data_IF_353832811272
#
_entry.id   IF_353832811272
#
_cell.length_a   1.000
_cell.length_b   1.000
_cell.length_c   1.000
_cell.angle_alpha   90.00
_cell.angle_beta   90.00
_cell.angle_gamma   90.00
#
_symmetry.space_group_name_H-M   'P 1'
#
loop_
_entity.id
_entity.type
_entity.pdbx_description
1 polymer ?
#
# COMPACT_ATOMS: atom_id res chain seq x y z
N UNK A 1 1.15 3.48 6.16
CA UNK A 1 2.31 2.57 5.77
C UNK A 1 3.47 2.62 5.87
N UNK A 2 4.47 2.37 6.61
CA UNK A 2 5.66 2.80 7.10
C UNK A 2 6.49 2.07 5.64
N UNK A 3 7.44 2.45 4.95
CA UNK A 3 7.93 1.57 3.82
C UNK A 3 9.46 2.62 4.29
N UNK A 4 10.69 1.19 4.08
CA UNK A 4 12.19 2.49 4.54
C UNK A 4 12.09 3.08 5.79
N UNK A 5 11.05 3.32 6.81
CA UNK A 5 11.19 4.09 7.88
C UNK A 5 10.85 5.11 7.30
N UNK A 6 9.82 5.47 6.31
CA UNK A 6 9.91 6.23 5.59
C UNK A 6 8.14 6.65 5.95
N UNK A 7 7.30 7.43 6.60
CA UNK A 7 6.33 8.00 7.17
C UNK A 7 5.08 8.43 6.04
N UNK A 8 4.74 8.06 4.66
CA UNK A 8 3.82 8.84 4.13
C UNK A 8 2.84 8.66 3.91
N UNK A 9 1.72 10.31 4.18
CA UNK A 9 0.49 9.81 3.96
C UNK A 9 -0.05 9.54 2.91
N UNK A 10 -1.14 9.26 2.62
CA UNK A 10 -1.97 8.83 1.03
C UNK A 10 -1.44 9.96 0.17
N UNK A 11 -1.67 11.17 0.68
CA UNK A 11 -2.06 12.26 -0.43
C UNK A 11 0.05 12.82 -0.43
N UNK A 12 1.02 12.74 0.36
CA UNK A 12 1.87 13.25 0.24
C UNK A 12 2.48 12.15 -1.11
N UNK A 13 1.91 10.80 -1.11
CA UNK A 13 2.50 9.28 -1.86
C UNK A 13 1.86 9.72 -3.30
N UNK A 14 0.51 10.14 -3.48
CA UNK A 14 -0.10 10.28 -4.37
C UNK A 14 0.74 11.44 -4.87
N UNK A 15 0.94 12.68 -4.47
CA UNK A 15 1.70 13.93 -4.99
C UNK A 15 3.01 13.82 -5.73
N UNK A 16 4.38 12.80 -4.88
CA UNK A 16 5.37 12.42 -5.33
C UNK A 16 5.37 11.84 -6.29
N UNK A 17 4.55 9.93 -6.35
CA UNK A 17 3.86 9.45 -7.61
C UNK A 17 3.67 10.11 -8.76
N UNK A 18 2.66 11.34 -9.10
CA UNK A 18 2.04 11.97 -10.08
C UNK A 18 3.79 12.45 -10.04
N UNK A 19 4.70 13.07 -9.70
CA UNK A 19 6.04 13.91 -10.16
C UNK A 19 6.38 12.95 -10.46
N UNK A 20 7.23 11.77 -9.79
CA UNK A 20 7.57 11.09 -10.38
C UNK A 20 7.71 10.35 -12.01
N UNK A 21 6.12 9.98 -12.24
CA UNK A 21 5.56 9.83 -13.35
C UNK A 21 5.69 10.36 -14.40
N UNK A 22 5.83 11.75 -14.50
CA UNK A 22 5.26 12.91 -15.18
C UNK A 22 7.05 13.26 -15.90
N UNK A 23 6.63 13.35 -17.49
CA UNK A 23 8.03 14.10 -18.13
C UNK A 23 8.11 14.88 -17.67
N UNK A 24 7.85 16.22 -17.26
CA UNK A 24 7.80 17.68 -16.81
C UNK A 24 7.27 17.25 -14.95
N UNK A 25 8.45 17.33 -14.33
CA UNK A 25 7.16 17.22 -12.49
C UNK A 25 7.57 18.81 -12.38
N UNK A 26 7.94 19.77 -12.77
CA UNK A 26 7.75 21.00 -12.21
C UNK A 26 6.74 21.82 -12.84
N UNK A 27 6.13 21.42 -14.07
CA UNK A 27 4.95 21.83 -14.82
C UNK A 27 3.90 21.38 -14.66
N UNK A 28 4.05 19.76 -14.16
CA UNK A 28 2.59 19.31 -13.33
C UNK A 28 2.77 19.63 -11.97
N UNK A 29 3.62 19.71 -10.86
CA UNK A 29 3.72 20.65 -9.61
C UNK A 29 3.17 22.22 -9.86
N UNK A 30 3.66 22.93 -11.02
CA UNK A 30 2.86 23.71 -10.73
C UNK A 30 1.52 23.80 -11.37
N UNK A 31 1.24 23.56 -11.98
CA UNK A 31 -0.52 22.75 -12.28
C UNK A 31 -1.14 22.65 -10.86
N UNK A 32 -1.08 21.33 -9.95
CA UNK A 32 -1.33 21.43 -8.98
C UNK A 32 -1.24 22.38 -7.95
N UNK A 33 -0.09 23.46 -8.34
CA UNK A 33 0.00 24.41 -7.30
C UNK A 33 -1.00 25.83 -7.35
N UNK A 34 -1.73 25.83 -8.69
CA UNK A 34 -2.63 26.85 -8.92
C UNK A 34 -4.00 26.02 -8.68
N UNK A 35 -4.36 24.83 -8.51
CA UNK A 35 -5.31 24.20 -8.26
C UNK A 35 -6.17 24.50 -7.25
N UNK A 36 -4.77 24.26 -6.20
CA UNK A 36 -4.94 23.90 -4.95
C UNK A 36 -3.54 24.44 -3.88
N UNK A 37 -3.65 25.93 -4.04
CA UNK A 37 -1.95 26.63 -3.30
C UNK A 37 -1.98 26.03 -1.91
N UNK A 38 -2.93 26.02 -1.10
CA UNK A 38 -2.69 25.50 0.72
C UNK A 38 -2.45 24.24 1.19
N UNK A 39 -2.99 22.96 -0.11
CA UNK A 39 -2.82 21.89 0.25
C UNK A 39 -1.28 21.31 -0.57
N UNK A 40 -0.85 21.86 -1.67
CA UNK A 40 0.10 21.60 -2.11
C UNK A 40 1.25 22.01 -1.31
N UNK A 41 1.37 23.03 -0.75
CA UNK A 41 2.56 23.76 0.11
C UNK A 41 2.92 23.55 1.28
N UNK A 42 1.81 22.43 1.99
CA UNK A 42 1.93 21.62 3.26
C UNK A 42 2.48 20.29 2.77
N UNK A 43 1.89 19.79 1.30
CA UNK A 43 2.85 18.10 0.88
C UNK A 43 3.88 18.88 0.31
N UNK A 44 4.68 19.32 -0.67
CA UNK A 44 5.61 19.74 -1.05
C UNK A 44 6.61 20.04 0.73
N UNK A 45 5.96 20.57 1.41
CA UNK A 45 7.12 21.09 3.06
C UNK A 45 7.24 19.39 3.44
N UNK A 46 6.31 19.05 3.71
CA UNK A 46 6.25 17.48 3.61
C UNK A 46 7.41 16.47 3.52
N UNK A 47 6.90 16.94 1.71
CA UNK A 47 8.07 15.66 0.73
C UNK A 47 9.51 16.08 1.20
N UNK A 48 9.71 17.67 1.44
CA UNK A 48 11.08 18.94 1.31
C UNK A 48 11.71 18.13 2.43
N UNK A 49 10.95 18.90 3.70
CA UNK A 49 11.22 17.80 5.07
C UNK A 49 11.94 16.71 4.64
N UNK A 50 11.41 15.30 4.69
CA UNK A 50 11.71 14.11 4.24
C UNK A 50 13.28 14.09 3.35
N UNK A 51 13.40 15.15 2.80
CA UNK A 51 14.72 15.10 1.26
C UNK A 51 14.13 14.43 0.15
N UNK A 52 12.68 14.10 -0.13
CA UNK A 52 12.37 13.68 -1.16
C UNK A 52 12.06 14.13 -2.45
N UNK A 53 12.23 15.60 -1.85
CA UNK A 53 12.02 16.56 -3.18
C UNK A 53 12.86 17.99 -2.93
N UNK A 54 13.58 18.74 -4.10
CA UNK A 54 13.96 19.54 -3.35
C UNK A 54 12.90 20.95 -3.74
N UNK A 55 13.17 22.01 -2.97
CA UNK A 55 11.78 23.45 -3.04
C UNK A 55 12.75 24.86 -3.27
N UNK A 56 12.35 25.34 -3.83
CA UNK A 56 12.75 26.54 -4.80
C UNK A 56 12.76 27.64 -3.63
N UNK A 57 11.62 27.52 -2.60
CA UNK A 57 11.51 28.62 -1.25
C UNK A 57 10.80 28.11 -0.43
N UNK A 58 11.47 27.49 0.57
CA UNK A 58 11.05 26.42 1.68
C UNK A 58 10.16 27.49 3.22
N UNK A 59 9.84 28.72 2.45
CA UNK A 59 8.87 29.67 3.40
C UNK A 59 7.16 30.28 3.09
N UNK A 60 7.96 30.58 1.83
CA UNK A 60 6.29 31.19 1.36
C UNK A 60 5.49 31.01 0.43
N UNK A 61 6.09 30.43 -0.84
CA UNK A 61 6.31 29.45 -1.45
C UNK A 61 6.25 28.18 -1.87
N UNK A 62 6.53 27.54 -1.87
CA UNK A 62 7.47 26.07 -1.58
C UNK A 62 7.21 25.33 -3.06
N UNK A 63 7.59 25.88 -4.13
CA UNK A 63 7.32 25.28 -5.35
C UNK A 63 8.70 24.45 -5.57
N UNK A 64 8.24 23.30 -6.68
CA UNK A 64 8.85 22.12 -6.67
C UNK A 64 10.19 22.63 -7.57
N UNK A 65 11.38 22.34 -7.20
CA UNK A 65 12.65 22.65 -8.11
C UNK A 65 13.05 21.45 -8.86
N UNK A 66 12.82 20.07 -7.84
CA UNK A 66 13.23 18.85 -8.60
C UNK A 66 12.93 17.70 -7.88
N UNK A 67 12.85 16.58 -8.33
CA UNK A 67 12.25 14.89 -7.67
C UNK A 67 13.94 14.97 -7.10
N UNK A 68 14.03 14.80 -5.94
CA UNK A 68 15.31 13.90 -5.26
C UNK A 68 15.50 12.55 -6.36
N UNK A 69 16.45 11.57 -6.26
CA UNK A 69 16.88 10.36 -6.26
C UNK A 69 16.06 9.37 -5.34
N UNK A 70 16.20 9.68 -3.63
CA UNK A 70 15.51 9.63 -2.93
C UNK A 70 14.34 8.99 -2.84
N UNK A 71 13.35 10.55 -3.34
CA UNK A 71 11.93 10.45 -3.57
C UNK A 71 11.89 9.25 -4.92
N UNK A 72 12.40 9.29 -6.11
CA UNK A 72 11.93 7.96 -6.94
C UNK A 72 12.07 6.63 -6.63
N UNK A 73 13.28 6.33 -5.50
CA UNK A 73 13.73 5.17 -5.29
C UNK A 73 12.47 4.52 -4.41
N UNK A 74 11.69 6.47 -3.39
CA UNK A 74 10.73 5.90 -2.29
C UNK A 74 9.74 5.24 -2.92
N UNK A 75 9.09 6.15 -3.98
CA UNK A 75 7.87 5.42 -4.85
C UNK A 75 8.08 4.09 -5.41
N UNK A 76 8.94 3.79 -6.27
CA UNK A 76 9.25 2.33 -6.53
C UNK A 76 9.32 1.43 -5.01
N UNK A 77 9.63 1.65 -3.52
CA UNK A 77 9.59 0.74 -2.95
C UNK A 77 8.43 0.99 -2.46
N UNK A 78 7.55 1.59 -2.44
CA UNK A 78 6.19 1.87 -2.07
C UNK A 78 4.97 1.35 -2.50
N UNK A 79 5.66 1.38 -4.33
CA UNK A 79 4.30 0.34 -5.06
C UNK A 79 5.19 -1.04 -4.79
N UNK A 80 6.46 -1.30 -4.60
CA UNK A 80 6.62 -2.94 -4.08
C UNK A 80 5.85 -3.41 -3.01
N UNK A 81 6.26 -2.55 -1.90
CA UNK A 81 5.62 -2.94 -0.79
C UNK A 81 4.17 -3.16 -0.86
N UNK A 82 3.47 -2.38 -1.74
CA UNK A 82 1.99 -2.55 -1.70
C UNK A 82 1.45 -3.49 -2.47
N UNK A 83 2.28 -4.24 -3.28
CA UNK A 83 2.09 -5.05 -4.67
C UNK A 83 2.11 -5.97 -3.68
N UNK A 84 3.76 -6.03 -2.48
CA UNK A 84 3.54 -7.50 -1.52
C UNK A 84 1.95 -7.55 -0.45
N UNK A 85 1.63 -6.36 -0.16
CA UNK A 85 0.68 -6.78 0.65
C UNK A 85 -0.50 -6.86 0.28
N UNK A 86 -0.70 -6.58 -1.30
CA UNK A 86 -1.83 -7.24 -2.39
C UNK A 86 -1.63 -8.86 -2.45
N UNK A 87 -0.41 -9.21 -2.25
CA UNK A 87 0.20 -10.44 -2.67
C UNK A 87 -0.06 -11.57 -1.41
N UNK A 88 -0.03 -10.88 0.02
CA UNK A 88 -0.15 -11.34 1.17
C UNK A 88 -1.89 -11.21 1.46
N UNK A 89 -2.43 -10.78 0.88
CA UNK A 89 -4.09 -10.77 0.89
C UNK A 89 -4.43 -11.73 0.03
N UNK A 90 -4.22 -11.87 -0.75
CA UNK A 90 -4.34 -12.85 -1.75
C UNK A 90 -4.13 -14.22 -1.51
N UNK A 91 -2.98 -14.65 -0.82
CA UNK A 91 -2.30 -15.87 -0.32
C UNK A 91 -3.06 -16.05 0.85
N UNK A 92 -3.60 -14.90 1.60
CA UNK A 92 -4.29 -15.19 3.04
C UNK A 92 -5.95 -15.52 2.86
N UNK A 93 -6.43 -15.21 1.49
CA UNK A 93 -7.81 -15.26 0.82
C UNK A 93 -7.20 -16.71 0.40
N UNK A 94 -6.05 -17.19 -0.51
CA UNK A 94 -6.42 -18.86 -0.50
C UNK A 94 -5.92 -19.71 0.41
N UNK A 95 -5.51 -19.44 1.66
CA UNK A 95 -5.03 -20.01 2.60
C UNK A 95 -6.92 -20.43 3.42
N UNK A 96 -7.46 -19.35 3.51
CA UNK A 96 -8.91 -19.66 4.21
C UNK A 96 -9.72 -19.68 3.39
N UNK A 97 -9.61 -19.91 2.29
CA UNK A 97 -10.72 -20.74 0.42
C UNK A 97 -9.85 -22.15 1.00
N UNK A 98 -8.53 -22.87 1.39
CA UNK A 98 -8.16 -24.20 1.47
C UNK A 98 -8.61 -24.30 2.71
N UNK A 99 -8.60 -23.57 4.00
CA UNK A 99 -8.74 -23.76 5.04
C UNK A 99 -10.29 -24.32 5.19
N UNK A 100 -11.32 -23.52 4.44
CA UNK A 100 -12.48 -24.07 4.68
C UNK A 100 -12.88 -25.29 3.60
N UNK A 101 -12.09 -25.61 2.38
CA UNK A 101 -12.31 -26.61 1.41
C UNK A 101 -12.13 -28.07 2.39
N UNK A 102 -11.16 -28.05 3.28
CA UNK A 102 -10.20 -29.14 4.00
C UNK A 102 -11.01 -29.59 4.93
N UNK A 103 -11.63 -27.92 5.81
CA UNK A 103 -12.58 -28.38 6.80
C UNK A 103 -14.17 -29.19 6.17
N UNK A 104 -14.61 -28.81 5.37
CA UNK A 104 -15.44 -29.50 4.89
C UNK A 104 -15.19 -31.40 4.60
N UNK A 105 -14.30 -31.28 4.19
CA UNK A 105 -13.46 -32.72 3.57
C UNK A 105 -13.06 -33.72 4.70
N UNK A 106 -12.18 -32.79 6.06
CA UNK A 106 -11.93 -33.01 7.34
C UNK A 106 -13.32 -33.20 8.27
N UNK A 107 -14.32 -32.60 7.83
CA UNK A 107 -15.68 -32.64 8.68
C UNK A 107 -16.41 -33.96 8.34
N UNK A 108 -16.99 -34.15 7.23
CA UNK A 108 -17.45 -35.48 6.03
C UNK A 108 -16.21 -36.77 6.52
N UNK A 109 -15.62 -36.70 7.01
CA UNK A 109 -14.41 -37.82 7.21
C UNK A 109 -14.54 -38.41 9.09
N UNK A 110 -14.68 -36.82 9.71
CA UNK A 110 -14.51 -37.47 10.90
C UNK A 110 -15.87 -37.72 11.43
N UNK A 111 -16.97 -36.97 10.65
CA UNK A 111 -18.74 -36.98 11.23
C UNK A 111 -19.39 -38.24 10.69
N UNK A 112 -18.56 -39.23 9.15
CA UNK A 112 -18.73 -40.37 9.03
C UNK A 112 -18.14 -41.25 9.81
N UNK A 113 -16.95 -41.84 10.30
CA UNK A 113 -16.44 -42.15 11.52
C UNK A 113 -16.87 -42.23 12.90
N UNK A 114 -17.18 -40.93 12.91
CA UNK A 114 -18.22 -40.90 14.52
C UNK A 114 -19.54 -41.53 14.45
N UNK A 115 -20.21 -40.80 13.41
CA UNK A 115 -21.35 -41.96 13.47
C UNK A 115 -21.47 -43.21 12.82
N UNK A 116 -20.51 -43.95 12.30
CA UNK A 116 -20.19 -45.42 11.90
C UNK A 116 -19.53 -46.37 13.35
N UNK A 117 -19.23 -45.51 14.35
CA UNK A 117 -18.77 -45.66 15.58
C UNK A 117 -19.70 -45.82 16.95
N UNK A 118 -21.10 -45.12 16.64
CA UNK A 118 -21.76 -44.89 17.22
C UNK A 118 -23.00 -45.86 17.24
N UNK A 119 -23.26 -46.20 15.62
CA UNK A 119 -23.90 -47.33 15.43
C UNK A 119 -23.62 -48.41 15.97
N UNK A 120 -21.81 -48.88 15.73
CA UNK A 120 -21.98 -50.01 16.46
C UNK A 120 -21.48 -50.54 17.47
N UNK A 121 -21.88 -49.67 18.77
CA UNK A 121 -21.97 -49.66 20.12
C UNK A 121 -23.47 -49.38 20.47
N UNK A 122 -24.41 -49.86 19.85
CA UNK A 122 -26.20 -49.95 19.74
C UNK A 122 -26.54 -50.08 18.73
N UNK A 123 -26.80 -51.83 18.78
CA UNK A 123 -27.88 -52.30 17.99
C UNK A 123 -27.50 -53.78 17.38
N UNK A 124 -27.37 -54.72 18.72
CA UNK A 124 -28.88 -55.54 18.36
C UNK A 124 -28.96 -56.33 16.83
#
# INVERSE_FOLDING_TARGET
>A
MRVNGLDLSGSEYDLLSALVDSDDPVSTADSIYEKDRAAYTELIRGLARKKLVESLMPRESSRLRSVTAAGRSAVTDYRAALAQAEADKRDAKRHDWLVASYGIVGGAVAGGLMTLLLHSAFGL
#
